data_IF_180323850347
#
_entry.id   IF_180323850347
#
_cell.length_a   1.000
_cell.length_b   1.000
_cell.length_c   1.000
_cell.angle_alpha   90.00
_cell.angle_beta   90.00
_cell.angle_gamma   90.00
#
_symmetry.space_group_name_H-M   'P 1'
#
loop_
_entity.id
_entity.type
_entity.pdbx_description
1 polymer ?
#
# COMPACT_ATOMS: atom_id res chain seq x y z
N UNK A 1 -16.02 5.45 3.17
CA UNK A 1 -14.64 5.92 3.45
C UNK A 1 -14.03 4.17 3.58
N UNK A 2 -13.11 3.63 3.15
CA UNK A 2 -12.16 2.95 3.22
C UNK A 2 -10.79 3.53 3.53
N UNK A 3 -10.10 2.71 4.62
CA UNK A 3 -8.55 2.99 4.81
C UNK A 3 -8.10 2.04 4.29
N UNK A 4 -7.31 1.65 3.81
CA UNK A 4 -5.89 0.30 3.68
C UNK A 4 -4.59 0.41 4.54
N UNK A 5 -4.54 -0.04 5.83
CA UNK A 5 -3.37 -0.33 6.11
C UNK A 5 -2.48 -1.21 5.56
N UNK A 6 -1.20 -0.97 4.46
CA UNK A 6 -0.48 -2.00 4.03
C UNK A 6 0.93 -1.72 5.36
N UNK A 7 1.35 -2.99 5.75
CA UNK A 7 2.43 -3.34 6.42
C UNK A 7 3.15 -4.23 6.55
N UNK A 8 4.60 -4.97 7.09
CA UNK A 8 5.02 -6.00 6.74
C UNK A 8 6.89 -5.86 6.74
N UNK A 9 7.49 -6.85 6.75
CA UNK A 9 8.97 -6.54 6.64
C UNK A 9 9.42 -6.36 5.86
N UNK A 10 10.63 -5.56 5.51
CA UNK A 10 11.47 -4.98 4.17
C UNK A 10 11.65 -7.01 3.45
N UNK A 11 10.95 -6.57 2.18
CA UNK A 11 11.05 -7.81 1.87
C UNK A 11 9.75 -8.40 1.43
N UNK A 12 9.03 -7.61 2.42
CA UNK A 12 7.01 -9.10 2.25
C UNK A 12 6.51 -8.69 1.31
N UNK A 13 6.92 -7.38 0.09
CA UNK A 13 5.81 -7.37 -0.73
C UNK A 13 4.98 -6.43 -0.45
N UNK A 14 5.54 -5.10 0.26
CA UNK A 14 4.46 -4.01 0.49
C UNK A 14 4.16 -3.00 -0.49
N UNK A 15 5.62 -3.10 -1.64
CA UNK A 15 5.59 -1.47 -2.64
C UNK A 15 4.57 -2.43 -3.53
N UNK A 16 4.50 -3.65 -4.25
CA UNK A 16 3.61 -4.68 -4.67
C UNK A 16 2.12 -4.61 -4.16
N UNK A 17 1.78 -4.78 -3.16
CA UNK A 17 0.93 -4.35 -2.85
C UNK A 17 -0.12 -2.98 -2.72
N UNK A 18 0.75 -2.57 -2.16
CA UNK A 18 0.40 -0.50 -2.88
C UNK A 18 0.19 -0.16 -4.40
N UNK A 19 1.15 -0.73 -5.29
CA UNK A 19 1.25 -0.81 -6.75
C UNK A 19 -0.44 -1.72 -7.41
N UNK A 20 -0.44 -2.69 -6.80
CA UNK A 20 -2.04 -3.44 -7.25
C UNK A 20 -3.71 -2.63 -6.27
N UNK A 21 -3.32 -2.16 -5.38
CA UNK A 21 -4.27 -1.13 -4.42
C UNK A 21 -4.23 -0.02 -5.61
N UNK A 22 -3.37 0.52 -6.22
CA UNK A 22 -3.30 2.15 -7.38
C UNK A 22 -4.23 1.11 -8.47
N UNK A 23 -3.58 0.46 -8.93
CA UNK A 23 -4.19 -0.35 -9.75
C UNK A 23 -5.89 -0.49 -10.19
N UNK A 24 -5.90 -0.92 -8.78
CA UNK A 24 -7.64 -0.59 -8.99
C UNK A 24 -8.80 0.26 -7.73
N UNK A 25 -7.72 1.37 -7.86
CA UNK A 25 -8.24 2.79 -7.79
C UNK A 25 -7.95 3.01 -6.37
N UNK A 26 -7.62 2.88 -5.52
CA UNK A 26 -6.79 3.28 -4.41
C UNK A 26 -5.93 4.84 -4.42
N UNK A 27 -6.10 5.91 -3.81
CA UNK A 27 -5.10 6.33 -3.28
C UNK A 27 -4.38 6.31 -2.44
N UNK A 28 -2.92 5.62 -2.80
CA UNK A 28 -2.12 5.45 -1.99
C UNK A 28 -1.03 6.06 -1.23
N UNK A 29 -0.43 6.34 -0.29
CA UNK A 29 0.23 6.89 0.32
C UNK A 29 1.34 6.14 0.99
N UNK A 30 2.87 6.16 0.40
CA UNK A 30 3.92 5.22 1.40
C UNK A 30 4.87 6.27 2.16
N UNK A 31 5.59 5.95 2.92
CA UNK A 31 6.42 6.76 4.04
C UNK A 31 6.04 7.77 4.94
N UNK A 32 4.18 7.65 5.34
CA UNK A 32 3.83 8.86 5.90
C UNK A 32 4.26 9.02 7.14
N UNK A 33 4.80 9.86 7.82
CA UNK A 33 5.48 10.00 9.06
C UNK A 33 4.68 9.72 10.49
#
# INVERSE_FOLDING_TARGET
MQIVLVSGLSGSGKSIAIAVLEDIGYYCVDNLP
#
